data_IF_435507732707
#
_entry.id   IF_435507732707
#
_cell.length_a   1.000
_cell.length_b   1.000
_cell.length_c   1.000
_cell.angle_alpha   90.00
_cell.angle_beta   90.00
_cell.angle_gamma   90.00
#
_symmetry.space_group_name_H-M   'P 1'
#
loop_
_entity.id
_entity.type
_entity.pdbx_description
1 polymer ?
#
# COMPACT_ATOMS: atom_id res chain seq x y z
N UNK A 1 -6.11 10.26 -6.16
CA UNK A 1 -7.16 9.84 -5.61
C UNK A 1 -7.48 8.50 -4.69
N UNK A 2 -8.07 8.53 -3.54
CA UNK A 2 -8.14 7.82 -2.20
C UNK A 2 -9.22 7.18 -2.18
N UNK A 3 -9.76 5.83 -2.00
CA UNK A 3 -10.66 4.86 -1.73
C UNK A 3 -9.94 3.95 -0.55
N UNK A 4 -11.54 4.62 0.22
CA UNK A 4 -11.29 3.19 1.56
C UNK A 4 -12.19 2.39 1.66
N UNK A 5 -12.20 0.99 1.61
CA UNK A 5 -13.04 0.40 1.74
C UNK A 5 -12.76 -0.74 2.65
N UNK A 6 -14.07 -1.24 3.43
CA UNK A 6 -13.79 -2.33 4.27
C UNK A 6 -14.53 -3.67 4.09
N UNK A 7 -13.27 -4.23 3.81
CA UNK A 7 -13.48 -5.92 3.65
C UNK A 7 -14.26 -6.30 3.79
N UNK A 8 -14.90 -7.51 3.33
CA UNK A 8 -16.35 -8.16 3.63
C UNK A 8 -15.44 -9.43 3.87
N UNK A 9 -15.59 -9.90 5.29
CA UNK A 9 -14.92 -11.11 5.28
C UNK A 9 -16.17 -11.74 6.43
N UNK A 10 -16.85 -13.16 6.56
CA UNK A 10 -17.90 -14.26 7.35
C UNK A 10 -17.15 -15.16 8.27
N UNK A 11 -15.51 -14.56 8.26
CA UNK A 11 -14.94 -15.21 9.63
C UNK A 11 -15.35 -14.70 11.31
N UNK A 12 -15.95 -15.30 11.84
CA UNK A 12 -16.84 -15.10 13.54
C UNK A 12 -15.33 -14.65 13.70
N UNK A 13 -14.34 -15.75 14.22
CA UNK A 13 -13.43 -15.78 15.19
C UNK A 13 -12.33 -15.13 14.65
N UNK A 14 -12.23 -13.99 14.22
CA UNK A 14 -10.77 -13.55 13.48
C UNK A 14 -10.98 -11.87 14.21
N UNK A 15 -11.68 -11.75 15.32
CA UNK A 15 -11.79 -10.35 15.35
C UNK A 15 -10.87 -9.46 15.40
N UNK A 16 -9.82 -9.76 15.62
CA UNK A 16 -8.61 -9.21 16.17
C UNK A 16 -7.93 -8.31 14.63
N UNK A 17 -8.27 -9.32 13.80
CA UNK A 17 -7.24 -9.22 12.50
C UNK A 17 -8.27 -8.37 11.52
N UNK A 18 -9.71 -8.17 11.82
CA UNK A 18 -10.46 -7.43 10.86
C UNK A 18 -10.14 -6.07 11.44
N UNK A 19 -9.55 -5.69 12.24
CA UNK A 19 -10.06 -4.20 12.17
C UNK A 19 -8.05 -3.37 11.61
N UNK A 20 -7.56 -4.40 11.11
CA UNK A 20 -6.30 -3.92 11.02
C UNK A 20 -6.49 -3.23 9.38
N UNK A 21 -5.87 -2.00 9.36
CA UNK A 21 -6.16 -0.81 8.33
C UNK A 21 -5.10 -1.29 7.24
N UNK A 22 -5.45 -1.53 5.55
CA UNK A 22 -4.38 -1.82 4.68
C UNK A 22 -4.16 -0.88 3.88
N UNK A 23 -3.04 -0.21 3.59
CA UNK A 23 -2.90 0.64 2.45
C UNK A 23 -1.99 0.14 1.03
N UNK A 24 -2.95 0.54 0.33
CA UNK A 24 -2.40 -0.18 -1.14
C UNK A 24 -1.48 1.42 -2.18
N UNK A 25 -0.88 0.91 -2.35
CA UNK A 25 -0.39 1.94 -3.52
C UNK A 25 0.73 1.81 -4.39
N UNK A 26 1.68 2.20 -4.81
CA UNK A 26 2.32 1.40 -6.00
C UNK A 26 3.87 3.12 -5.48
N UNK A 27 4.55 2.33 -5.83
CA UNK A 27 5.68 3.45 -5.41
C UNK A 27 6.34 2.83 -6.93
N UNK A 28 7.27 4.35 -7.69
CA UNK A 28 7.54 4.57 -8.24
C UNK A 28 9.13 5.52 -8.06
N UNK A 29 10.03 5.71 -9.23
CA UNK A 29 11.16 6.62 -9.12
C UNK A 29 10.40 7.25 -10.52
N UNK A 30 9.79 8.74 -10.28
CA UNK A 30 9.94 9.79 -11.44
C UNK A 30 10.68 10.47 -12.22
N UNK A 31 10.87 10.81 -13.44
CA UNK A 31 11.75 11.62 -13.67
C UNK A 31 12.53 12.77 -13.08
N UNK A 32 11.60 13.82 -12.12
CA UNK A 32 11.63 14.88 -11.45
C UNK A 32 12.37 14.81 -10.35
N UNK A 33 12.97 15.40 -9.64
CA UNK A 33 13.32 15.10 -8.60
C UNK A 33 12.38 15.98 -7.46
N UNK A 34 11.65 16.64 -7.72
CA UNK A 34 10.76 17.15 -6.94
C UNK A 34 9.21 16.12 -6.84
N UNK A 35 8.97 15.73 -7.99
CA UNK A 35 7.92 14.23 -7.69
C UNK A 35 8.41 13.54 -7.11
N UNK A 36 9.90 13.03 -7.27
CA UNK A 36 10.58 11.48 -6.19
C UNK A 36 10.23 12.30 -5.13
N UNK A 37 10.46 13.51 -4.72
CA UNK A 37 10.85 13.75 -3.51
C UNK A 37 9.37 14.13 -2.61
N UNK A 38 8.07 14.24 -3.62
CA UNK A 38 6.73 14.30 -2.69
C UNK A 38 6.28 12.88 -2.92
N UNK A 39 6.88 12.10 -3.64
CA UNK A 39 5.91 10.71 -3.41
C UNK A 39 6.90 10.17 -1.92
N UNK A 40 8.25 10.41 -1.78
CA UNK A 40 8.84 9.96 -0.58
C UNK A 40 8.18 10.32 0.32
N UNK A 41 7.75 11.49 0.90
CA UNK A 41 7.27 12.39 1.48
C UNK A 41 5.93 11.60 2.11
N UNK A 42 5.27 11.61 0.77
CA UNK A 42 3.96 10.77 0.96
C UNK A 42 3.92 8.99 1.81
N UNK A 43 4.83 8.62 1.14
CA UNK A 43 5.43 7.54 1.67
C UNK A 43 5.46 7.59 3.12
N UNK A 44 6.20 7.93 3.83
CA UNK A 44 6.91 8.78 5.01
C UNK A 44 5.76 8.89 6.09
N UNK A 45 4.68 9.54 5.73
CA UNK A 45 3.92 9.87 5.79
C UNK A 45 2.69 9.04 6.39
N UNK A 46 2.67 8.04 5.66
CA UNK A 46 1.64 6.96 5.51
C UNK A 46 2.38 6.02 6.69
N UNK A 47 3.54 6.01 6.50
CA UNK A 47 4.39 4.81 7.52
C UNK A 47 4.08 6.04 9.26
N UNK A 48 4.07 6.65 8.95
CA UNK A 48 4.57 7.54 10.88
C UNK A 48 2.74 7.54 11.05
N UNK A 49 1.81 7.67 10.03
CA UNK A 49 0.28 7.43 10.41
C UNK A 49 0.28 6.27 11.47
N UNK A 50 -0.36 6.03 12.36
CA UNK A 50 -0.48 5.18 13.36
C UNK A 50 -1.55 4.28 13.55
N UNK A 51 -2.61 4.82 12.50
CA UNK A 51 -4.28 4.28 11.94
C UNK A 51 -3.74 3.47 10.85
N UNK A 52 -2.67 3.75 10.14
CA UNK A 52 -2.22 2.38 9.10
C UNK A 52 -0.91 1.40 9.71
N UNK A 53 -1.85 -0.05 9.81
CA UNK A 53 -1.01 -1.21 10.19
C UNK A 53 0.00 -1.53 8.92
N UNK A 54 -0.65 -1.75 7.90
CA UNK A 54 0.65 -2.69 6.69
C UNK A 54 0.24 -1.61 5.26
N UNK A 55 1.65 -1.11 4.93
CA UNK A 55 1.46 -0.44 3.40
C UNK A 55 2.33 -1.44 2.70
N UNK A 56 0.73 -1.87 1.79
CA UNK A 56 1.03 -2.87 0.73
C UNK A 56 2.05 -2.23 -0.72
N UNK A 57 2.71 -2.20 -0.76
CA UNK A 57 3.33 -1.60 -2.24
C UNK A 57 3.63 -2.47 -3.17
N UNK A 58 2.58 -2.68 -4.28
CA UNK A 58 2.74 -3.43 -5.40
C UNK A 58 3.32 -2.92 -6.61
N UNK A 59 4.64 -3.13 -6.70
CA UNK A 59 5.72 -2.40 -7.62
C UNK A 59 6.08 -2.74 -8.85
N UNK A 60 6.80 -2.30 -9.62
CA UNK A 60 7.05 -2.72 -11.15
C UNK A 60 8.37 -3.53 -10.52
N UNK A 61 9.06 -3.06 -9.85
CA UNK A 61 10.36 -3.97 -9.19
C UNK A 61 10.48 -3.79 -7.87
N UNK A 62 11.54 -4.38 -7.01
CA UNK A 62 11.43 -4.22 -5.54
C UNK A 62 12.48 -3.49 -5.35
N UNK A 63 12.28 -1.99 -4.59
CA UNK A 63 12.80 -1.02 -4.46
C UNK A 63 13.70 -1.20 -2.75
N UNK A 64 14.72 -0.71 -2.88
CA UNK A 64 15.61 -0.43 -1.61
C UNK A 64 15.12 -0.09 -0.65
N UNK A 65 15.30 0.24 0.48
CA UNK A 65 15.15 1.09 2.00
C UNK A 65 15.71 2.79 1.21
N UNK A 66 16.57 3.01 0.54
CA UNK A 66 17.18 3.88 0.06
C UNK A 66 16.53 4.60 -0.81
N UNK A 67 16.07 3.87 -1.59
CA UNK A 67 15.07 3.89 -2.37
C UNK A 67 14.02 4.62 -2.46
N UNK A 68 12.86 4.09 -0.86
CA UNK A 68 12.03 4.38 -0.62
C UNK A 68 11.71 5.83 0.04
N UNK A 69 13.29 6.10 0.54
CA UNK A 69 13.74 7.19 1.74
C UNK A 69 12.99 6.86 3.41
N UNK A 70 12.47 5.65 3.29
CA UNK A 70 12.45 5.21 4.75
C UNK A 70 12.04 3.62 4.62
N UNK A 71 12.76 3.34 6.04
CA UNK A 71 12.57 1.87 6.23
C UNK A 71 11.45 1.60 7.01
N UNK A 72 10.39 0.72 7.40
CA UNK A 72 9.43 0.31 8.17
C UNK A 72 8.72 -0.76 7.90
N UNK A 73 8.58 -1.51 8.99
CA UNK A 73 8.21 -3.09 8.88
C UNK A 73 6.59 -2.92 8.19
N UNK A 74 5.96 -1.80 8.55
CA UNK A 74 4.76 -1.47 7.65
C UNK A 74 4.98 -2.08 6.58
N UNK A 75 5.71 -2.03 5.90
CA UNK A 75 6.20 -2.07 3.97
C UNK A 75 6.01 -3.17 3.71
N UNK A 76 5.25 -3.87 3.08
CA UNK A 76 4.94 -4.97 2.31
C UNK A 76 5.45 -4.42 0.51
N UNK A 77 6.43 -5.11 -0.45
CA UNK A 77 6.52 -4.98 -1.37
C UNK A 77 6.34 -6.10 -1.68
N UNK A 78 5.32 -6.24 -2.63
CA UNK A 78 5.07 -7.61 -3.78
C UNK A 78 5.28 -6.97 -5.53
N UNK A 79 6.34 -7.55 -6.10
CA UNK A 79 6.68 -7.65 -7.59
C UNK A 79 5.36 -7.49 -8.28
N UNK A 80 4.43 -7.03 -9.39
CA UNK A 80 3.78 -7.59 -10.32
C UNK A 80 4.08 -7.20 -11.52
N UNK A 81 5.07 -6.60 -11.24
CA UNK A 81 5.84 -6.27 -12.79
C UNK A 81 5.26 -5.49 -13.74
N UNK A 82 4.15 -4.41 -13.14
CA UNK A 82 3.17 -3.99 -14.11
C UNK A 82 2.59 -2.98 -13.50
N UNK A 83 2.48 -1.64 -14.15
CA UNK A 83 1.74 -0.49 -13.68
C UNK A 83 0.77 -1.18 -12.97
N UNK A 84 0.17 -0.86 -11.74
CA UNK A 84 -0.78 -0.65 -11.01
C UNK A 84 -2.01 -0.62 -11.26
N UNK A 85 -3.29 -1.57 -11.51
CA UNK A 85 -5.02 -1.04 -11.82
C UNK A 85 -5.48 -1.30 -10.60
N UNK A 86 -6.62 -1.00 -9.98
CA UNK A 86 -7.97 -1.23 -9.40
C UNK A 86 -8.05 -2.59 -9.24
N UNK A 87 -7.90 -3.31 -10.33
CA UNK A 87 -8.01 -4.68 -10.68
C UNK A 87 -6.71 -5.61 -9.73
N UNK A 88 -5.59 -5.29 -9.91
CA UNK A 88 -4.69 -5.87 -9.45
C UNK A 88 -4.66 -5.85 -8.17
N UNK A 89 -5.11 -4.55 -7.86
CA UNK A 89 -5.41 -4.52 -5.91
C UNK A 89 -6.15 -5.19 -5.50
N UNK A 90 -7.78 -5.52 -6.23
CA UNK A 90 -8.48 -6.36 -5.64
C UNK A 90 -8.01 -7.88 -5.46
N UNK A 91 -7.43 -8.44 -6.80
CA UNK A 91 -7.02 -9.76 -7.34
C UNK A 91 -5.62 -10.48 -5.91
N UNK A 92 -4.89 -9.10 -5.52
CA UNK A 92 -4.10 -9.11 -4.51
C UNK A 92 -4.51 -9.47 -3.28
N UNK A 93 -5.47 -8.77 -3.06
CA UNK A 93 -6.79 -8.54 -1.45
C UNK A 93 -7.19 -9.97 -1.24
N UNK A 94 -7.51 -10.27 -2.43
CA UNK A 94 -8.45 -12.07 -2.38
C UNK A 94 -7.50 -12.83 -2.32
N UNK A 95 -6.00 -13.05 -3.29
CA UNK A 95 -5.35 -14.02 -3.20
C UNK A 95 -4.60 -13.92 -1.19
N UNK A 96 -4.44 -12.97 -0.96
CA UNK A 96 -3.73 -13.59 -0.04
C UNK A 96 -4.87 -13.37 1.40
N UNK A 97 -6.06 -12.81 1.45
CA UNK A 97 -7.01 -13.43 1.89
C UNK A 97 -7.17 -11.75 2.59
N UNK A 98 -7.00 -10.99 2.49
CA UNK A 98 -6.54 -9.18 3.56
C UNK A 98 -7.88 -9.22 4.13
N UNK A 99 -7.58 -8.66 5.42
CA UNK A 99 -9.27 -8.51 6.01
C UNK A 99 -8.77 -6.91 6.52
N UNK A 100 -10.63 -6.21 7.21
CA UNK A 100 -9.83 -5.26 7.54
C UNK A 100 -10.16 -3.82 6.77
N UNK A 101 -9.69 -2.58 7.39
CA UNK A 101 -10.19 -1.65 6.36
C UNK A 101 -8.93 -1.55 5.30
N UNK A 102 -9.55 -0.87 3.81
CA UNK A 102 -9.22 -0.96 2.78
C UNK A 102 -8.93 0.38 2.29
N UNK A 103 -7.19 1.04 1.89
CA UNK A 103 -7.21 2.02 1.32
C UNK A 103 -6.73 1.82 -0.07
N UNK A 104 -7.05 2.25 -0.86
CA UNK A 104 -6.45 2.63 -2.22
C UNK A 104 -6.19 4.18 -2.70
N UNK A 105 -4.87 3.96 -2.60
CA UNK A 105 -4.21 5.83 -3.14
C UNK A 105 -3.64 5.43 -4.27
N UNK A 106 -3.86 6.26 -5.10
CA UNK A 106 -3.86 6.84 -6.15
C UNK A 106 -2.26 7.70 -6.22
N UNK A 107 -1.11 7.00 -6.67
CA UNK A 107 -0.02 8.29 -7.19
C UNK A 107 0.39 8.78 -8.17
N UNK A 108 -0.48 8.60 -8.88
CA UNK A 108 -0.72 9.63 -10.12
C UNK A 108 -0.94 10.91 -10.59
N UNK A 109 -1.37 11.45 -9.36
CA UNK A 109 -2.28 12.29 -9.35
C UNK A 109 -1.08 14.09 -9.30
#
# INVERSE_FOLDING_TARGET
MKLVVKSKKLHINTVKNNDNVHLFNQFFIPKTQDRYNEIKFCLKKCVENTDIDFIHLLVEKIYTGEELGIWSDKIIQTNINKRLTFQDVFVYIRKNEIKGYLILLNSDI
#
